data_IF_203608552502
#
_entry.id   IF_203608552502
#
_cell.length_a   1.000
_cell.length_b   1.000
_cell.length_c   1.000
_cell.angle_alpha   90.00
_cell.angle_beta   90.00
_cell.angle_gamma   90.00
#
_symmetry.space_group_name_H-M   'P 1'
#
loop_
_entity.id
_entity.type
_entity.pdbx_description
1 polymer ?
#
# COMPACT_ATOMS: atom_id res chain seq x y z
N UNK A 1 26.67 -7.26 18.85
CA UNK A 1 25.56 -6.82 17.70
C UNK A 1 26.15 -4.91 18.06
N UNK A 2 26.40 -4.46 17.10
CA UNK A 2 26.99 -3.21 17.44
C UNK A 2 25.30 -1.87 16.52
N UNK A 3 24.86 -1.30 16.53
CA UNK A 3 23.96 -0.38 16.09
C UNK A 3 24.10 -0.22 14.36
N UNK A 4 25.62 -0.22 14.04
CA UNK A 4 25.91 0.11 12.23
C UNK A 4 25.91 -1.15 11.75
N UNK A 5 26.49 -2.06 12.23
CA UNK A 5 25.31 -3.71 12.08
C UNK A 5 24.42 -3.70 11.57
N UNK A 6 23.33 -3.37 12.82
CA UNK A 6 22.01 -3.28 12.53
C UNK A 6 21.23 -2.62 11.42
N UNK A 7 21.53 -1.36 11.51
CA UNK A 7 21.20 -0.56 10.25
C UNK A 7 21.72 -0.69 8.62
N UNK A 8 22.74 -1.61 8.58
CA UNK A 8 23.04 -2.14 7.39
C UNK A 8 22.16 -3.05 7.20
N UNK A 9 22.40 -3.94 7.70
CA UNK A 9 21.52 -4.96 7.00
C UNK A 9 19.97 -4.96 7.02
N UNK A 10 19.36 -4.05 7.49
CA UNK A 10 18.12 -3.09 7.45
C UNK A 10 18.03 -2.37 6.14
N UNK A 11 19.17 -1.86 5.46
CA UNK A 11 19.54 -1.07 4.42
C UNK A 11 19.12 -2.35 3.15
N UNK A 12 20.16 -3.82 3.66
CA UNK A 12 19.90 -4.44 2.69
C UNK A 12 18.84 -5.34 2.48
N UNK A 13 18.10 -5.16 3.34
CA UNK A 13 16.77 -5.92 3.21
C UNK A 13 15.93 -4.67 2.85
N UNK A 14 16.08 -3.48 2.89
CA UNK A 14 15.08 -2.35 2.48
C UNK A 14 13.96 -2.43 3.33
N UNK A 15 14.43 -2.38 4.76
CA UNK A 15 13.33 -2.70 5.69
C UNK A 15 13.74 -1.54 6.73
N UNK A 16 12.93 -1.11 7.76
CA UNK A 16 13.41 -0.01 9.06
C UNK A 16 13.75 -0.98 9.83
N UNK A 17 14.66 -0.23 10.68
CA UNK A 17 15.33 -0.25 11.71
C UNK A 17 14.78 0.22 13.25
N UNK A 18 14.91 0.03 14.15
CA UNK A 18 14.24 0.47 15.58
C UNK A 18 14.87 -0.52 16.70
N UNK A 19 16.28 0.33 17.36
CA UNK A 19 16.71 -0.01 18.69
C UNK A 19 15.75 0.10 19.56
N UNK A 20 15.66 -0.71 20.52
CA UNK A 20 14.33 -0.69 21.42
C UNK A 20 15.45 -1.16 22.78
N UNK A 21 15.04 -0.48 23.78
CA UNK A 21 14.73 -1.78 25.43
C UNK A 21 13.79 -1.50 25.75
N UNK A 22 12.88 -2.71 26.11
CA UNK A 22 11.84 -3.33 26.62
C UNK A 22 11.78 -2.28 28.03
N UNK A 23 12.84 -3.02 28.97
CA UNK A 23 12.79 -2.44 30.30
C UNK A 23 13.16 -1.21 31.02
N UNK A 24 13.66 -0.60 29.60
CA UNK A 24 13.41 0.79 29.88
C UNK A 24 12.55 1.88 29.04
N UNK A 25 11.62 1.32 28.38
CA UNK A 25 10.37 1.27 27.66
C UNK A 25 10.86 2.30 26.61
N UNK A 26 12.60 2.35 26.51
CA UNK A 26 12.87 3.03 24.48
C UNK A 26 12.37 2.28 23.43
N UNK A 27 11.89 3.39 22.61
CA UNK A 27 11.64 3.22 21.46
C UNK A 27 10.37 1.84 20.99
N UNK A 28 9.81 1.84 22.12
CA UNK A 28 8.35 1.35 22.27
C UNK A 28 7.64 1.80 20.95
N UNK A 29 6.67 2.36 21.25
CA UNK A 29 6.00 3.26 20.28
C UNK A 29 6.05 3.57 19.17
N UNK A 30 7.30 3.70 18.83
CA UNK A 30 7.82 4.19 17.40
C UNK A 30 8.02 2.88 16.62
N UNK A 31 8.32 1.44 17.47
CA UNK A 31 8.79 0.39 16.87
C UNK A 31 7.12 -0.10 16.49
N UNK A 32 6.29 0.11 16.94
CA UNK A 32 4.81 -0.72 16.83
C UNK A 32 4.58 0.20 15.91
N UNK A 33 3.95 1.59 16.44
CA UNK A 33 3.78 2.33 15.22
C UNK A 33 3.93 1.97 13.98
N UNK A 34 5.22 2.55 13.86
CA UNK A 34 5.97 2.14 12.58
C UNK A 34 5.33 0.95 11.44
N UNK A 35 5.32 -0.54 12.37
CA UNK A 35 5.05 -1.73 12.00
C UNK A 35 3.21 -1.43 11.17
N UNK A 36 2.78 -0.70 12.47
CA UNK A 36 1.49 -0.72 12.40
C UNK A 36 1.43 0.37 11.11
N UNK A 37 1.59 1.10 10.55
CA UNK A 37 2.12 2.57 9.72
C UNK A 37 2.03 1.54 7.90
N UNK A 38 3.07 0.55 8.09
CA UNK A 38 3.25 -0.33 6.56
C UNK A 38 2.26 -1.60 6.71
N UNK A 39 1.84 -2.23 8.13
CA UNK A 39 0.97 -2.58 7.06
C UNK A 39 -0.39 -2.26 6.64
N UNK A 40 -1.02 -1.07 7.06
CA UNK A 40 -1.80 -0.29 6.73
C UNK A 40 -1.15 0.48 5.08
N UNK A 41 -0.22 0.84 5.11
CA UNK A 41 0.40 1.17 3.54
C UNK A 41 0.19 -0.29 2.86
N UNK A 42 0.52 -1.34 3.26
CA UNK A 42 0.29 -2.31 2.13
C UNK A 42 -1.13 -2.70 1.72
N UNK A 43 -2.04 -2.46 2.72
CA UNK A 43 -3.40 -2.58 2.67
C UNK A 43 -4.09 -1.76 2.17
N UNK A 44 -3.54 -0.09 1.80
CA UNK A 44 -4.27 0.63 1.03
C UNK A 44 -3.80 0.56 -0.24
N UNK A 45 -2.80 0.21 -0.60
CA UNK A 45 -2.42 -0.23 -1.98
C UNK A 45 -3.13 -1.11 -2.50
N UNK A 46 -4.05 -0.48 -3.77
CA UNK A 46 -4.89 -1.87 -4.64
C UNK A 46 -3.81 -2.51 -4.87
N UNK A 47 -3.97 -3.76 -4.87
CA UNK A 47 -3.06 -4.88 -5.42
C UNK A 47 -3.47 -4.29 -6.96
N UNK A 48 -2.66 -4.39 -8.33
CA UNK A 48 -2.59 -4.46 -9.15
C UNK A 48 -3.26 -5.17 -9.90
N UNK A 49 -4.09 -6.30 -9.29
CA UNK A 49 -5.03 -6.87 -9.91
C UNK A 49 -6.44 -6.29 -9.94
N UNK A 50 -6.90 -5.60 -8.70
CA UNK A 50 -8.14 -4.12 -8.76
C UNK A 50 -8.00 -3.30 -9.11
N UNK A 51 -6.77 -2.84 -9.47
CA UNK A 51 -6.68 -1.46 -10.34
C UNK A 51 -7.08 -1.93 -11.65
N UNK A 52 -6.63 -2.84 -12.23
CA UNK A 52 -6.81 -3.54 -13.79
C UNK A 52 -8.25 -3.94 -13.62
N UNK A 53 -8.92 -4.28 -12.97
CA UNK A 53 -9.95 -4.72 -12.47
C UNK A 53 -10.86 -3.23 -12.30
N UNK A 54 -10.73 -2.70 -11.33
CA UNK A 54 -11.30 -1.00 -11.76
C UNK A 54 -11.33 -0.22 -12.84
N UNK A 55 -10.30 -0.21 -13.58
CA UNK A 55 -9.90 0.01 -14.57
C UNK A 55 -10.88 -0.29 -16.20
N UNK A 56 -11.17 -1.97 -15.82
CA UNK A 56 -11.86 -2.33 -17.22
C UNK A 56 -13.32 -2.22 -16.77
N UNK A 57 -13.75 -2.24 -15.58
CA UNK A 57 -15.13 -1.75 -14.91
C UNK A 57 -15.66 -0.46 -15.40
N UNK A 58 -14.79 0.90 -15.35
CA UNK A 58 -14.71 2.03 -15.89
C UNK A 58 -15.03 1.94 -17.19
N UNK A 59 -14.11 1.62 -18.50
CA UNK A 59 -14.14 1.24 -19.48
C UNK A 59 -15.64 0.70 -20.02
N UNK A 60 -16.09 -0.40 -19.50
CA UNK A 60 -17.42 -1.10 -19.95
C UNK A 60 -18.76 -0.15 -19.46
N UNK A 61 -18.25 0.47 -18.25
CA UNK A 61 -19.23 1.40 -18.37
C UNK A 61 -19.47 2.54 -18.94
N UNK A 62 -18.09 3.11 -19.86
CA UNK A 62 -18.24 4.56 -20.41
C UNK A 62 -19.02 3.94 -21.98
N UNK A 63 -18.39 2.81 -22.54
CA UNK A 63 -18.89 2.11 -23.70
C UNK A 63 -20.67 1.95 -23.22
N UNK A 64 -21.02 0.99 -22.47
CA UNK A 64 -22.64 1.21 -21.97
C UNK A 64 -23.43 2.56 -22.49
N UNK A 65 -22.51 3.24 -21.73
CA UNK A 65 -23.38 4.91 -21.58
C UNK A 65 -23.33 5.02 -23.61
N UNK A 66 -22.22 5.09 -23.82
CA UNK A 66 -22.07 5.67 -25.31
C UNK A 66 -22.73 5.47 -25.95
N UNK A 67 -23.08 3.95 -26.03
CA UNK A 67 -23.93 3.12 -26.64
C UNK A 67 -25.44 2.90 -26.59
N UNK A 68 -25.89 3.30 -25.67
CA UNK A 68 -27.28 3.69 -25.30
C UNK A 68 -27.24 5.39 -25.44
N UNK A 69 -27.21 6.18 -25.64
CA UNK A 69 -26.48 7.45 -26.65
C UNK A 69 -27.12 7.12 -28.08
N UNK A 70 -26.19 6.18 -28.46
CA UNK A 70 -25.97 5.99 -30.41
C UNK A 70 -27.75 5.37 -30.48
N UNK A 71 -28.22 4.43 -29.47
CA UNK A 71 -29.21 3.96 -29.81
C UNK A 71 -30.76 5.15 -29.83
N UNK A 72 -30.42 6.04 -28.64
CA UNK A 72 -31.52 6.66 -28.71
C UNK A 72 -31.40 8.19 -29.72
N UNK A 73 -30.21 8.05 -30.33
CA UNK A 73 -29.94 8.74 -31.73
C UNK A 73 -30.72 8.66 -33.09
N UNK A 74 -31.37 7.14 -33.08
CA UNK A 74 -31.43 6.46 -33.69
C UNK A 74 -33.00 5.89 -34.01
N UNK A 75 -33.50 6.56 -32.90
CA UNK A 75 -34.95 5.98 -32.95
C UNK A 75 -35.60 7.84 -32.96
#
# INVERSE_FOLDING_TARGET
VSTEEGLSLAREYNCAFFETSAALRFCIDDAFHGLVREIRKKESMPSSMEKKLKRKGSLWKKLKVSLKKKREAIA
#
